data_IF_149785834567
#
_entry.id   IF_149785834567
#
_cell.length_a   1.000
_cell.length_b   1.000
_cell.length_c   1.000
_cell.angle_alpha   90.00
_cell.angle_beta   90.00
_cell.angle_gamma   90.00
#
_symmetry.space_group_name_H-M   'P 1'
#
loop_
_entity.id
_entity.type
_entity.pdbx_description
1 polymer ?
#
# COMPACT_ATOMS: atom_id res chain seq x y z
N UNK A 1 -12.69 -33.97 -20.26
CA UNK A 1 -11.34 -33.82 -18.81
C UNK A 1 -10.17 -33.22 -18.94
N UNK A 2 -10.04 -32.72 -20.16
CA UNK A 2 -8.78 -31.79 -20.54
C UNK A 2 -8.67 -30.60 -20.05
N UNK A 3 -10.04 -30.03 -20.56
CA UNK A 3 -10.19 -29.02 -20.74
C UNK A 3 -11.05 -27.89 -19.30
N UNK A 4 -10.94 -28.88 -17.96
CA UNK A 4 -11.28 -28.23 -16.70
C UNK A 4 -9.84 -28.01 -16.02
N UNK A 5 -8.76 -28.69 -16.72
CA UNK A 5 -7.45 -28.52 -16.15
C UNK A 5 -6.85 -27.34 -16.59
N UNK A 6 -7.53 -26.92 -17.63
CA UNK A 6 -6.78 -25.13 -17.87
C UNK A 6 -7.49 -24.36 -17.86
N UNK A 7 -9.32 -24.79 -17.04
CA UNK A 7 -9.66 -23.56 -16.87
C UNK A 7 -9.67 -23.43 -15.05
N UNK A 8 -8.83 -24.24 -14.63
CA UNK A 8 -8.86 -24.16 -13.39
C UNK A 8 -7.27 -23.46 -12.87
N UNK A 9 -6.23 -23.43 -13.85
CA UNK A 9 -5.24 -22.91 -13.78
C UNK A 9 -5.60 -21.29 -14.37
N UNK A 10 -6.24 -20.81 -15.28
CA UNK A 10 -6.76 -19.81 -15.68
C UNK A 10 -7.31 -19.00 -14.43
N UNK A 11 -7.99 -19.56 -13.56
CA UNK A 11 -8.56 -18.99 -12.15
C UNK A 11 -7.90 -18.60 -10.94
N UNK A 12 -6.90 -19.58 -11.06
CA UNK A 12 -5.46 -19.31 -10.02
C UNK A 12 -4.78 -17.95 -10.59
N UNK A 13 -4.40 -17.90 -11.93
CA UNK A 13 -3.86 -16.52 -12.49
C UNK A 13 -4.43 -14.93 -12.42
N UNK A 14 -5.89 -15.03 -11.94
CA UNK A 14 -6.43 -13.85 -11.85
C UNK A 14 -6.46 -13.21 -10.25
N UNK A 15 -6.09 -14.42 -9.72
CA UNK A 15 -6.42 -13.93 -8.19
C UNK A 15 -5.38 -13.36 -7.58
N UNK A 16 -4.10 -13.46 -8.19
CA UNK A 16 -2.53 -12.86 -7.64
C UNK A 16 -2.85 -11.36 -8.43
N UNK A 17 -3.68 -11.03 -9.39
CA UNK A 17 -3.64 -9.42 -9.97
C UNK A 17 -4.59 -8.38 -8.58
N UNK A 18 -5.20 -9.50 -7.90
CA UNK A 18 -6.38 -8.46 -6.79
C UNK A 18 -5.53 -8.18 -5.41
N UNK A 19 -4.36 -8.35 -5.60
CA UNK A 19 -3.92 -7.11 -4.43
C UNK A 19 -3.98 -5.60 -5.09
N UNK A 20 -5.24 -5.17 -4.36
CA UNK A 20 -5.18 -4.00 -3.89
C UNK A 20 -4.96 -4.24 -2.44
N UNK A 21 -3.69 -3.40 -2.20
CA UNK A 21 -3.72 -3.20 -0.74
C UNK A 21 -4.70 -2.25 -0.38
N UNK A 22 -5.51 -3.07 0.67
CA UNK A 22 -6.66 -3.20 1.35
C UNK A 22 -6.14 -2.24 2.60
N UNK A 23 -4.71 -1.50 2.65
CA UNK A 23 -5.09 -0.70 4.05
C UNK A 23 -5.73 0.66 3.15
N UNK A 24 -6.88 0.40 3.21
CA UNK A 24 -7.85 1.42 3.63
C UNK A 24 -8.28 1.36 5.22
N UNK A 25 -7.24 1.24 5.40
CA UNK A 25 -7.41 2.06 7.27
C UNK A 25 -7.04 2.90 7.13
N UNK A 26 -8.19 4.23 6.72
CA UNK A 26 -8.43 5.18 6.70
C UNK A 26 -7.02 5.96 7.09
N UNK A 27 -5.84 5.66 6.21
CA UNK A 27 -4.66 6.74 6.41
C UNK A 27 -5.04 8.31 6.84
N UNK A 28 -4.58 8.69 7.50
CA UNK A 28 -4.81 10.50 7.87
C UNK A 28 -4.01 10.63 6.71
N UNK A 29 -4.53 12.28 6.30
CA UNK A 29 -3.75 12.55 5.23
C UNK A 29 -2.34 12.93 5.54
N UNK A 30 -1.46 13.17 6.40
CA UNK A 30 -0.22 13.27 7.00
C UNK A 30 0.74 11.71 6.59
N UNK A 31 -0.16 10.40 6.93
CA UNK A 31 0.42 9.46 6.65
C UNK A 31 0.25 8.95 5.01
N UNK A 32 -0.24 9.60 4.58
CA UNK A 32 -0.43 9.41 3.38
C UNK A 32 1.00 10.68 2.04
N UNK A 33 0.60 11.55 2.90
CA UNK A 33 1.70 12.56 2.47
C UNK A 33 3.40 11.79 2.69
N UNK A 34 3.38 11.07 4.18
CA UNK A 34 4.57 10.34 3.99
C UNK A 34 4.91 9.48 3.24
N UNK A 35 3.86 8.91 2.82
CA UNK A 35 4.01 7.38 2.65
C UNK A 35 4.11 7.95 0.66
N UNK A 36 3.56 8.65 0.43
CA UNK A 36 4.12 9.44 -0.90
C UNK A 36 5.36 10.26 -1.14
N UNK A 37 5.97 10.33 -0.49
CA UNK A 37 7.17 10.91 -0.23
C UNK A 37 8.59 9.81 0.01
N UNK A 38 8.19 8.64 0.55
CA UNK A 38 9.19 7.59 0.70
C UNK A 38 10.21 7.69 -0.51
N UNK A 39 10.15 7.63 -1.47
CA UNK A 39 10.63 7.49 -2.82
C UNK A 39 11.81 9.34 -3.22
N UNK A 40 11.07 10.26 -2.71
CA UNK A 40 11.45 11.67 -3.01
C UNK A 40 13.05 11.93 -2.54
N UNK A 41 13.56 12.26 -3.41
CA UNK A 41 15.13 13.03 -2.83
C UNK A 41 14.91 14.12 -1.59
N UNK A 42 14.65 13.84 -0.63
CA UNK A 42 14.19 14.43 1.03
C UNK A 42 15.69 14.14 2.32
N UNK A 43 15.94 15.15 2.59
CA UNK A 43 17.34 15.38 3.88
C UNK A 43 16.33 14.27 4.76
N UNK A 44 17.06 13.79 5.56
CA UNK A 44 16.83 12.31 6.40
C UNK A 44 15.86 13.15 7.66
N UNK A 45 16.17 14.27 8.21
CA UNK A 45 15.07 15.22 9.00
C UNK A 45 13.91 15.23 8.34
N UNK A 46 13.69 15.99 7.40
CA UNK A 46 12.45 16.21 6.47
C UNK A 46 11.89 14.74 6.30
N UNK A 47 12.54 13.75 6.12
CA UNK A 47 11.67 12.60 6.42
C UNK A 47 11.13 12.20 8.16
N UNK A 48 11.94 12.37 8.67
CA UNK A 48 11.31 11.88 10.11
C UNK A 48 10.74 12.72 10.84
N UNK A 49 10.36 13.82 10.50
CA UNK A 49 9.15 15.09 10.49
C UNK A 49 8.07 14.63 10.03
N UNK A 50 7.89 14.20 8.55
CA UNK A 50 6.47 13.68 7.72
C UNK A 50 5.95 12.19 8.52
N UNK A 51 7.09 11.43 9.27
CA UNK A 51 6.50 10.27 9.96
C UNK A 51 6.18 10.95 11.06
N UNK A 52 6.57 11.96 11.74
CA UNK A 52 6.27 11.90 13.27
C UNK A 52 4.70 12.52 13.32
N UNK A 53 4.83 13.60 12.31
CA UNK A 53 3.15 14.10 11.75
C UNK A 53 2.12 12.79 11.57
N UNK A 54 2.85 11.76 10.36
CA UNK A 54 1.62 10.71 10.68
C UNK A 54 1.56 9.84 11.82
N UNK A 55 2.64 9.75 13.33
CA UNK A 55 2.45 8.91 14.24
C UNK A 55 1.54 10.05 15.36
N UNK A 56 1.71 11.27 15.34
CA UNK A 56 0.70 12.13 15.87
C UNK A 56 -0.75 11.84 15.46
N UNK A 57 -0.62 12.73 14.15
CA UNK A 57 -2.41 12.25 13.40
C UNK A 57 -3.37 11.30 13.49
N UNK A 58 -2.48 10.32 13.59
CA UNK A 58 -2.84 9.10 14.25
C UNK A 58 -3.79 8.57 15.84
N UNK A 59 -3.01 9.37 16.64
CA UNK A 59 -3.29 9.92 18.12
C UNK A 59 -4.84 10.69 18.14
N UNK A 60 -5.32 11.13 16.80
CA UNK A 60 -5.89 12.49 17.44
C UNK A 60 -7.40 12.05 16.75
#
# INVERSE_FOLDING_TARGET
>A
MKHWLAVAALALVVAGCAERPQHEHRETPECMNYRAMMTAPMAPDAMKRLQARCEASRMQ
#
